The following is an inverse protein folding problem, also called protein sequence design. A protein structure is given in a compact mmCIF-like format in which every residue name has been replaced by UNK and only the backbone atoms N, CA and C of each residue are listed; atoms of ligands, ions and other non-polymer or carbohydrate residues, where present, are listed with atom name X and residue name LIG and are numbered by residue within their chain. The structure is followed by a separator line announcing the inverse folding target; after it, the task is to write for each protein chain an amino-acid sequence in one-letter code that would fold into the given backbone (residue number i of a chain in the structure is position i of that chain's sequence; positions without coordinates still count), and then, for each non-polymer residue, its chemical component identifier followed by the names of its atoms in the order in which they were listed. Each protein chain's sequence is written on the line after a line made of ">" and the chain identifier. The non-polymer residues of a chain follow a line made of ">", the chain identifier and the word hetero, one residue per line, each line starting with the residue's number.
data_IF_836348899241
#
_entry.id   IF_836348899241
#
_cell.length_a   1.000
_cell.length_b   1.000
_cell.length_c   1.000
_cell.angle_alpha   90.00
_cell.angle_beta   90.00
_cell.angle_gamma   90.00
#
_symmetry.space_group_name_H-M   'P 1'
#
loop_
_entity.id
_entity.type
_entity.pdbx_description
1 polymer ?
#
# COMPACT_ATOMS: atom_id res chain seq x y z
N UNK A 1 -21.37 7.32 -8.66
CA UNK A 1 -20.89 8.57 -9.21
C UNK A 1 -20.03 8.91 -10.11
N UNK A 2 -19.82 8.99 -11.33
CA UNK A 2 -18.92 8.74 -12.30
C UNK A 2 -18.38 9.79 -12.35
N UNK A 3 -17.56 10.79 -11.45
CA UNK A 3 -16.89 11.96 -11.06
C UNK A 3 -15.40 11.64 -11.17
N UNK A 4 -14.25 12.44 -11.31
CA UNK A 4 -12.77 12.09 -11.43
C UNK A 4 -12.59 12.17 -10.47
N UNK A 5 -11.99 11.28 -9.86
CA UNK A 5 -10.71 11.14 -8.73
C UNK A 5 -9.31 11.87 -8.54
N UNK A 6 -9.30 12.42 -9.58
CA UNK A 6 -7.86 13.02 -9.96
C UNK A 6 -8.23 14.44 -10.06
N UNK A 7 -6.79 15.06 -9.87
CA UNK A 7 -5.44 14.69 -9.05
C UNK A 7 -5.66 14.71 -7.78
N UNK A 8 -4.87 13.96 -6.76
CA UNK A 8 -4.38 13.40 -5.51
C UNK A 8 -3.74 14.35 -4.83
N UNK A 9 -3.65 14.57 -3.51
CA UNK A 9 -2.68 15.11 -2.67
C UNK A 9 -1.62 14.29 -2.63
N UNK A 10 -0.35 14.17 -2.59
CA UNK A 10 1.15 13.55 -2.54
C UNK A 10 0.92 12.87 -1.01
N UNK A 11 0.50 13.79 -0.11
CA UNK A 11 0.63 13.54 1.44
C UNK A 11 -0.85 12.84 1.44
N UNK A 12 -2.01 13.09 1.01
CA UNK A 12 -3.10 12.07 1.36
C UNK A 12 -2.92 10.64 0.50
N UNK A 13 -1.78 10.65 -0.08
CA UNK A 13 -1.60 9.25 -1.04
C UNK A 13 -0.33 8.59 -0.01
N UNK A 14 0.43 9.06 0.70
CA UNK A 14 1.03 8.97 2.06
C UNK A 14 0.26 8.27 3.09
N UNK A 15 -0.76 8.62 3.07
CA UNK A 15 -1.41 8.33 4.28
C UNK A 15 -2.16 7.10 3.86
N UNK A 16 -2.50 7.11 2.40
CA UNK A 16 -3.97 5.91 2.25
C UNK A 16 -3.34 4.69 1.02
N UNK A 17 -2.23 5.15 0.78
CA UNK A 17 -1.77 3.62 -0.46
C UNK A 17 -1.19 2.95 0.55
N UNK A 18 -1.61 1.45 0.15
CA UNK A 18 -1.06 0.54 0.96
C UNK A 18 0.74 0.42 0.23
N UNK A 19 0.90 0.90 -0.83
CA UNK A 19 2.39 0.96 -1.41
C UNK A 19 3.04 1.86 -0.83
N UNK A 20 2.79 3.00 -0.79
CA UNK A 20 3.56 3.80 -0.11
C UNK A 20 4.08 3.66 1.48
N UNK A 21 2.89 2.85 2.21
CA UNK A 21 3.42 2.45 3.39
C UNK A 21 4.07 1.21 3.85
N UNK A 22 4.30 0.23 2.70
CA UNK A 22 5.10 -1.26 2.65
C UNK A 22 5.87 -1.27 3.74
N UNK A 23 6.90 0.10 4.35
CA UNK A 23 7.62 -0.54 5.71
C UNK A 23 6.76 0.28 7.04
N UNK A 24 5.10 0.07 6.81
CA UNK A 24 5.12 0.62 8.26
C UNK A 24 4.59 -0.25 9.24
N UNK A 25 4.98 -0.70 10.07
CA UNK A 25 4.05 -2.02 11.54
C UNK A 25 3.15 -2.61 11.19
N UNK A 26 2.22 -1.80 10.98
CA UNK A 26 0.36 -2.64 10.21
C UNK A 26 0.93 -3.09 9.14
N UNK A 27 1.39 -3.16 8.29
CA UNK A 27 1.94 -3.65 6.69
C UNK A 27 2.68 -5.03 7.10
N UNK A 28 4.34 -4.76 7.65
CA UNK A 28 4.91 -5.68 8.77
C UNK A 28 4.21 -6.77 8.87
N UNK A 29 3.29 -6.77 10.16
CA UNK A 29 2.92 -7.14 10.65
C UNK A 29 2.12 -8.20 10.15
N UNK A 30 0.61 -7.99 9.04
CA UNK A 30 0.05 -8.48 8.27
C UNK A 30 0.75 -8.91 7.31
N UNK A 31 1.74 -8.95 7.18
CA UNK A 31 2.69 -9.96 5.95
C UNK A 31 3.61 -10.61 6.88
N UNK A 32 3.74 -10.91 7.92
CA UNK A 32 4.54 -11.44 8.68
C UNK A 32 5.90 -11.23 8.59
N UNK A 33 6.15 -9.87 8.62
CA UNK A 33 8.00 -9.86 7.66
C UNK A 33 8.53 -8.55 8.40
N UNK A 34 9.87 -8.51 8.50
CA UNK A 34 10.48 -7.10 8.92
C UNK A 34 11.11 -6.46 7.66
N UNK A 35 10.96 -7.08 6.81
CA UNK A 35 11.80 -6.22 5.15
C UNK A 35 10.35 -5.71 4.51
N UNK A 36 10.63 -4.39 4.28
CA UNK A 36 9.62 -3.64 3.50
C UNK A 36 9.38 -3.95 2.31
N UNK A 37 10.76 -4.46 1.76
CA UNK A 37 10.56 -5.01 0.12
C UNK A 37 9.74 -5.75 0.01
N UNK A 38 10.13 -7.18 0.86
CA UNK A 38 9.38 -8.49 1.06
C UNK A 38 8.01 -7.63 0.87
N UNK A 39 7.35 -7.01 2.12
CA UNK A 39 5.89 -6.48 2.23
C UNK A 39 5.26 -6.37 1.41
N UNK A 40 6.02 -5.05 0.57
CA UNK A 40 5.97 -4.51 -1.21
C UNK A 40 5.36 -5.39 -1.78
N UNK A 41 6.26 -6.78 -2.16
CA UNK A 41 5.67 -8.13 -2.70
C UNK A 41 5.40 -8.76 -2.81
N UNK A 42 4.66 -9.25 -1.64
CA UNK A 42 3.33 -9.71 -0.72
C UNK A 42 2.50 -8.91 -1.28
N UNK A 43 2.31 -7.53 -0.91
CA UNK A 43 1.27 -6.61 -1.24
C UNK A 43 1.03 -6.50 -2.60
N UNK A 44 1.85 -6.46 -3.78
CA UNK A 44 1.54 -6.59 -4.99
C UNK A 44 0.92 -7.96 -5.75
N UNK A 45 1.41 -8.75 -4.91
CA UNK A 45 0.85 -10.54 -5.44
C UNK A 45 -0.44 -10.75 -4.88
N UNK A 46 -0.23 -10.66 -3.47
CA UNK A 46 -1.96 -10.33 -3.12
C UNK A 46 -2.85 -9.17 -3.83
N UNK A 47 -2.61 -8.16 -4.11
CA UNK A 47 -3.45 -7.10 -5.17
C UNK A 47 -3.85 -7.90 -6.67
N UNK A 48 -2.73 -8.79 -7.14
CA UNK A 48 -3.15 -9.35 -8.31
C UNK A 48 -4.61 -11.10 -8.21
N UNK A 49 -4.85 -10.87 -7.44
CA UNK A 49 -5.32 -12.39 -7.15
C UNK A 49 -6.87 -11.85 -6.02
N UNK A 50 -7.01 -10.67 -6.22
CA UNK A 50 -8.11 -9.77 -5.39
C UNK A 50 -9.20 -9.35 -6.63
#
# INVERSE_FOLDING_TARGET
>A
QGQATVPTALQLDRQTNPFLRAGSPTLLAHFSTQDPLEAFARLRQARNQF
#
